data_IF_356487297377
#
_entry.id   IF_356487297377
#
_cell.length_a   1.000
_cell.length_b   1.000
_cell.length_c   1.000
_cell.angle_alpha   90.00
_cell.angle_beta   90.00
_cell.angle_gamma   90.00
#
_symmetry.space_group_name_H-M   'P 1'
#
loop_
_entity.id
_entity.type
_entity.pdbx_description
1 polymer ?
#
# COMPACT_ATOMS: atom_id res chain seq x y z
N UNK A 1 6.71 13.14 15.34
CA UNK A 1 6.61 12.71 14.12
C UNK A 1 5.54 13.77 13.35
N UNK A 2 5.79 14.56 12.52
CA UNK A 2 4.77 14.97 11.93
C UNK A 2 4.24 14.62 10.68
N UNK A 3 3.19 13.89 10.60
CA UNK A 3 2.79 13.25 9.28
C UNK A 3 1.80 14.56 8.57
N UNK A 4 1.97 14.21 7.18
CA UNK A 4 1.18 15.33 6.36
C UNK A 4 -0.50 14.38 6.31
N UNK A 5 -0.62 13.30 5.88
CA UNK A 5 -1.93 12.00 6.28
C UNK A 5 -1.47 11.36 7.08
N UNK A 6 -2.61 10.77 7.44
CA UNK A 6 -3.35 9.41 8.14
C UNK A 6 -4.47 8.98 8.17
N UNK A 7 -4.31 8.07 7.56
CA UNK A 7 -5.67 6.87 7.22
C UNK A 7 -5.93 5.58 8.09
N UNK A 8 -7.21 5.67 8.79
CA UNK A 8 -7.30 4.61 9.76
C UNK A 8 -8.68 3.81 9.38
N UNK A 9 -8.89 2.44 8.81
CA UNK A 9 -10.06 1.60 8.12
C UNK A 9 -9.92 0.83 9.38
N UNK A 10 -11.51 0.46 9.63
CA UNK A 10 -11.75 -0.59 10.28
C UNK A 10 -12.82 -1.55 10.11
N UNK A 11 -13.19 -1.25 8.90
CA UNK A 11 -14.37 -1.82 8.21
C UNK A 11 -13.97 -2.80 6.73
N UNK A 12 -12.70 -2.16 6.25
CA UNK A 12 -12.74 -2.42 4.67
C UNK A 12 -11.47 -1.66 4.31
N UNK A 13 -10.43 -2.01 3.58
CA UNK A 13 -9.69 -1.38 2.61
C UNK A 13 -9.58 -0.97 1.49
N UNK A 14 -9.63 0.36 1.15
CA UNK A 14 -9.97 1.19 -0.49
C UNK A 14 -8.59 1.14 -0.74
N UNK A 15 -7.94 0.39 -1.95
CA UNK A 15 -7.10 0.81 -2.57
C UNK A 15 -7.22 1.62 -4.29
N UNK A 16 -7.18 3.01 -3.98
CA UNK A 16 -7.44 3.81 -5.50
C UNK A 16 -5.71 4.13 -5.97
N UNK A 17 -5.99 3.02 -7.94
CA UNK A 17 -4.88 3.87 -8.59
C UNK A 17 -5.12 4.71 -9.18
N UNK A 18 -6.42 5.06 -9.55
CA UNK A 18 -6.51 6.05 -10.81
C UNK A 18 -5.35 7.01 -11.19
N UNK A 19 -4.89 7.58 -12.36
CA UNK A 19 -4.14 8.12 -13.03
C UNK A 19 -2.90 8.47 -11.39
N UNK A 20 -1.82 7.74 -10.99
CA UNK A 20 -0.73 8.20 -10.89
C UNK A 20 0.46 8.20 -11.39
N UNK A 21 1.28 9.43 -11.63
CA UNK A 21 2.12 9.69 -12.39
C UNK A 21 3.69 8.61 -12.32
N UNK A 22 3.60 8.12 -10.70
CA UNK A 22 4.55 7.21 -10.14
C UNK A 22 4.52 5.63 -10.04
N UNK A 23 3.56 5.75 -9.77
CA UNK A 23 2.91 4.31 -9.51
C UNK A 23 2.32 3.63 -10.53
N UNK A 24 2.47 2.38 -10.44
CA UNK A 24 1.13 1.46 -11.26
C UNK A 24 0.77 -0.02 -10.81
N UNK A 25 1.21 -0.50 -9.95
CA UNK A 25 1.22 -1.64 -9.42
C UNK A 25 1.27 -1.30 -7.74
N UNK A 26 0.26 -2.34 -6.98
CA UNK A 26 0.15 -2.08 -5.32
C UNK A 26 0.17 -3.57 -5.11
N UNK A 27 0.68 -4.30 -4.61
CA UNK A 27 0.77 -5.66 -3.34
C UNK A 27 0.76 -5.13 -2.48
N UNK A 28 -0.38 -5.93 -1.48
CA UNK A 28 -0.54 -5.97 -0.19
C UNK A 28 -0.73 -7.49 0.32
N UNK A 29 0.37 -7.23 1.87
CA UNK A 29 0.74 -8.72 2.27
C UNK A 29 -0.24 -8.06 3.61
N UNK A 30 -1.00 -9.45 4.13
CA UNK A 30 -1.68 -8.98 5.76
C UNK A 30 -0.42 -9.57 6.53
N UNK A 31 -0.71 -8.85 8.01
CA UNK A 31 0.78 -9.37 8.74
C UNK A 31 -0.17 -9.18 10.12
N UNK A 32 1.12 -9.24 10.94
CA UNK A 32 1.18 -8.56 12.34
C UNK A 32 2.19 -8.14 12.74
N UNK A 33 2.55 -7.03 13.93
CA UNK A 33 3.19 -6.47 14.25
C UNK A 33 4.12 -7.40 15.46
N UNK A 34 4.82 -6.83 16.31
CA UNK A 34 5.40 -7.41 17.54
C UNK A 34 4.41 -7.53 18.30
N UNK A 35 3.53 -6.35 18.61
CA UNK A 35 2.71 -6.53 19.91
C UNK A 35 1.03 -7.50 19.08
N UNK A 36 1.04 -8.14 18.21
CA UNK A 36 0.15 -8.84 18.15
C UNK A 36 -0.83 -8.09 17.17
N UNK A 37 -0.58 -7.04 16.99
CA UNK A 37 -1.73 -6.00 15.98
C UNK A 37 -1.30 -6.05 14.38
N UNK A 38 -3.21 -7.02 14.13
CA UNK A 38 -3.32 -6.96 12.58
C UNK A 38 -2.95 -5.51 11.79
N UNK A 39 -1.78 -5.82 10.86
CA UNK A 39 -1.78 -5.18 10.14
C UNK A 39 -1.84 -5.43 8.66
N UNK A 40 -1.19 -4.42 7.34
CA UNK A 40 -1.87 -4.77 6.33
C UNK A 40 0.04 -3.79 5.56
N UNK A 41 0.92 -5.05 4.98
CA UNK A 41 1.90 -3.93 4.15
C UNK A 41 1.37 -4.05 2.90
N UNK A 42 1.89 -2.09 2.19
CA UNK A 42 1.23 -1.64 1.09
C UNK A 42 3.22 -1.89 0.09
N UNK A 43 3.30 -2.19 -0.62
CA UNK A 43 4.02 -2.44 -2.19
C UNK A 43 3.83 -1.26 -3.14
N UNK A 44 4.59 -0.41 -3.40
CA UNK A 44 3.97 0.37 -4.00
C UNK A 44 5.08 0.23 -5.47
N UNK A 45 5.15 -0.55 -6.49
CA UNK A 45 5.58 -0.77 -7.81
C UNK A 45 5.82 0.46 -8.86
N UNK A 46 6.78 1.16 -9.22
CA UNK A 46 6.54 2.18 -10.33
C UNK A 46 6.54 1.79 -11.71
N UNK A 47 5.98 2.32 -12.32
CA UNK A 47 6.11 2.29 -13.90
C UNK A 47 7.13 1.09 -14.46
N UNK A 48 8.09 1.34 -13.97
CA UNK A 48 9.56 0.81 -14.84
C UNK A 48 9.33 -0.49 -13.57
N UNK A 49 9.50 -0.54 -12.15
CA UNK A 49 8.97 -1.80 -11.55
C UNK A 49 7.96 -2.37 -12.06
N UNK A 50 7.06 -2.63 -12.78
CA UNK A 50 5.91 -3.08 -12.62
C UNK A 50 6.16 -4.11 -13.99
N UNK A 51 6.87 -2.98 -14.77
CA UNK A 51 6.89 -3.47 -16.44
C UNK A 51 8.44 -5.12 -16.40
N UNK A 52 8.87 -4.91 -15.72
CA UNK A 52 9.97 -5.83 -15.46
C UNK A 52 9.40 -7.61 -15.51
N UNK A 53 7.85 -7.39 -14.74
CA UNK A 53 7.01 -8.63 -14.72
C UNK A 53 6.27 -9.30 -15.86
N UNK A 54 6.53 -8.42 -16.79
CA UNK A 54 5.60 -8.60 -18.01
C UNK A 54 6.29 -9.24 -19.43
#
# INVERSE_FOLDING_TARGET
>A
MAYDSLSIHDAGLMVNLLDNERYRRVCFEPGTDADGTSLIRFYHHTHDQAALDA
#
